data_IF_465557792449
#
_entry.id   IF_465557792449
#
_cell.length_a   1.000
_cell.length_b   1.000
_cell.length_c   1.000
_cell.angle_alpha   90.00
_cell.angle_beta   90.00
_cell.angle_gamma   90.00
#
_symmetry.space_group_name_H-M   'P 1'
#
loop_
_entity.id
_entity.type
_entity.pdbx_description
1 polymer ?
#
# COMPACT_ATOMS: atom_id res chain seq x y z
N UNK A 1 -16.87 6.66 -13.35
CA UNK A 1 -17.55 5.43 -12.54
C UNK A 1 -18.38 5.92 -11.77
N UNK A 2 -19.42 5.08 -11.33
CA UNK A 2 -20.39 5.34 -10.50
C UNK A 2 -20.67 4.25 -9.64
N UNK A 3 -19.42 3.88 -8.99
CA UNK A 3 -19.08 2.80 -7.78
C UNK A 3 -17.78 2.81 -7.39
N UNK A 4 -17.25 2.46 -6.06
CA UNK A 4 -15.86 2.58 -5.29
C UNK A 4 -15.10 1.04 -6.22
N UNK A 5 -14.02 1.07 -6.27
CA UNK A 5 -13.35 -0.40 -6.67
C UNK A 5 -13.10 -1.11 -5.47
N UNK A 6 -13.59 -2.34 -5.71
CA UNK A 6 -13.47 -3.08 -3.86
C UNK A 6 -12.68 -3.72 -4.16
N UNK A 7 -11.43 -3.83 -4.91
CA UNK A 7 -10.05 -4.77 -4.82
C UNK A 7 -8.99 -3.54 -5.06
N UNK A 8 -8.06 -3.81 -3.94
CA UNK A 8 -6.84 -2.69 -4.29
C UNK A 8 -5.98 -2.85 -5.66
N UNK A 9 -6.41 -4.08 -6.24
CA UNK A 9 -6.07 -3.50 -7.98
C UNK A 9 -6.47 -2.82 -8.48
N UNK A 10 -7.55 -2.91 -8.87
CA UNK A 10 -8.62 -1.54 -8.95
C UNK A 10 -8.28 -0.11 -8.59
N UNK A 11 -7.67 -0.32 -7.45
CA UNK A 11 -8.33 1.18 -6.34
C UNK A 11 -7.35 2.23 -7.35
N UNK A 12 -7.91 3.80 -7.13
CA UNK A 12 -7.43 4.92 -7.67
C UNK A 12 -6.31 5.16 -7.37
N UNK A 13 -5.16 5.23 -8.07
CA UNK A 13 -4.06 5.80 -7.39
C UNK A 13 -3.96 7.35 -7.41
N UNK A 14 -2.95 7.72 -6.47
CA UNK A 14 -2.58 8.59 -5.90
C UNK A 14 -1.18 8.82 -5.46
N UNK A 15 -0.70 9.97 -6.08
CA UNK A 15 1.09 10.07 -5.83
C UNK A 15 1.46 11.45 -6.40
N UNK A 16 2.99 11.19 -6.18
CA UNK A 16 3.72 12.37 -6.23
C UNK A 16 5.57 11.94 -6.60
N UNK A 17 5.20 10.81 -6.95
CA UNK A 17 6.66 10.04 -7.21
C UNK A 17 7.26 9.39 -5.58
N UNK A 18 7.00 10.50 -4.86
CA UNK A 18 7.46 9.75 -3.24
C UNK A 18 6.59 9.42 -2.35
N UNK A 19 5.30 9.80 -2.40
CA UNK A 19 4.22 9.18 -1.19
C UNK A 19 3.52 9.05 -2.64
N UNK A 20 2.78 7.77 -2.47
CA UNK A 20 1.76 6.81 -3.25
C UNK A 20 0.70 6.80 -2.27
N UNK A 21 -0.72 6.69 -2.94
CA UNK A 21 -2.21 6.36 -2.18
C UNK A 21 -3.06 5.54 -3.26
N UNK A 22 -3.34 4.68 -2.48
CA UNK A 22 -4.38 3.90 -2.92
C UNK A 22 -5.63 4.02 -2.28
N UNK A 23 -6.53 4.05 -3.22
CA UNK A 23 -7.94 4.62 -2.62
C UNK A 23 -9.41 3.37 -3.29
N UNK A 24 -10.01 2.82 -2.10
CA UNK A 24 -11.30 1.78 -2.85
C UNK A 24 -12.34 1.90 -1.69
N UNK A 25 -12.95 0.59 -1.58
CA UNK A 25 -13.64 0.56 -0.56
C UNK A 25 -13.25 -1.18 -0.39
N UNK A 26 -13.26 -1.21 1.09
CA UNK A 26 -13.02 -2.58 1.96
C UNK A 26 -14.15 -2.96 2.90
N UNK A 27 -14.32 -3.70 3.24
CA UNK A 27 -15.57 -4.06 3.91
C UNK A 27 -16.00 -3.18 4.58
N UNK A 28 -17.00 -2.37 3.45
CA UNK A 28 -17.77 -1.00 3.24
C UNK A 28 -17.26 -0.47 3.74
N UNK A 29 -16.03 -0.21 4.12
CA UNK A 29 -15.32 1.19 4.49
C UNK A 29 -14.86 1.77 3.40
N UNK A 30 -14.59 3.23 3.13
CA UNK A 30 -13.17 3.88 2.39
C UNK A 30 -12.13 3.78 2.65
N UNK A 31 -11.34 3.30 2.09
CA UNK A 31 -9.72 2.83 2.66
C UNK A 31 -8.82 3.75 1.89
N UNK A 32 -7.46 4.13 2.31
CA UNK A 32 -6.73 5.19 1.63
C UNK A 32 -5.70 4.63 2.40
N UNK A 33 -4.77 3.25 1.23
CA UNK A 33 -3.58 2.73 1.77
C UNK A 33 -2.56 3.73 1.63
N UNK A 34 -1.54 3.82 2.18
CA UNK A 34 -0.51 4.81 2.18
C UNK A 34 0.90 3.77 2.25
N UNK A 35 1.84 4.44 0.65
CA UNK A 35 2.59 4.01 0.30
C UNK A 35 4.04 5.55 0.54
N UNK A 36 5.43 4.60 0.52
CA UNK A 36 6.58 5.27 0.03
C UNK A 36 7.44 5.04 -0.02
N UNK A 37 7.98 5.33 -2.15
CA UNK A 37 8.99 5.21 -2.73
C UNK A 37 10.16 4.47 -1.65
N UNK A 38 10.30 5.07 -0.63
CA UNK A 38 12.12 4.77 0.28
C UNK A 38 11.89 3.79 1.33
N UNK A 39 10.43 3.47 1.59
CA UNK A 39 10.19 2.83 2.85
C UNK A 39 10.51 0.92 2.19
N UNK A 40 11.97 0.98 2.05
CA UNK A 40 12.19 -0.64 2.00
C UNK A 40 13.72 -0.99 3.06
N UNK A 41 13.42 -2.47 3.14
CA UNK A 41 14.55 -3.07 4.02
C UNK A 41 15.92 -3.50 3.18
N UNK A 42 16.65 -2.77 3.01
CA UNK A 42 17.82 -3.27 1.22
C UNK A 42 19.04 -3.65 2.55
N UNK A 43 19.26 -4.68 3.62
CA UNK A 43 19.87 -4.92 4.20
C UNK A 43 20.39 -6.29 3.40
N UNK A 44 22.12 -6.75 3.27
CA UNK A 44 22.49 -6.87 2.65
C UNK A 44 21.77 -8.75 2.38
N UNK A 45 22.05 -9.20 1.41
CA UNK A 45 21.24 -10.51 1.16
C UNK A 45 22.33 -11.39 0.56
N UNK A 46 23.02 -12.34 1.60
CA UNK A 46 24.24 -13.39 1.41
C UNK A 46 24.03 -14.16 -0.12
N UNK A 47 22.92 -14.58 -0.35
CA UNK A 47 22.55 -15.05 -1.77
C UNK A 47 22.94 -14.17 -3.41
N UNK A 48 22.92 -13.05 -2.62
CA UNK A 48 23.13 -11.96 -4.39
C UNK A 48 24.32 -12.39 -4.24
N UNK A 49 25.02 -12.51 -3.69
CA UNK A 49 27.11 -12.41 -3.74
C UNK A 49 27.30 -14.06 -4.07
N UNK A 50 26.67 -14.78 -4.99
CA UNK A 50 26.41 -16.27 -5.20
C UNK A 50 27.06 -15.54 -6.63
N UNK A 51 28.65 -16.52 -7.06
CA UNK A 51 28.91 -16.08 -8.49
C UNK A 51 28.04 -16.54 -9.34
N UNK A 52 26.69 -16.90 -9.49
CA UNK A 52 25.95 -17.82 -10.82
C UNK A 52 24.43 -16.31 -10.24
N UNK A 53 24.47 -14.73 -9.42
CA UNK A 53 23.46 -14.22 -9.87
C UNK A 53 24.18 -12.95 -10.70
N UNK A 54 23.93 -13.57 -11.57
CA UNK A 54 24.70 -12.80 -12.83
C UNK A 54 23.73 -12.93 -14.34
N UNK A 55 23.03 -11.89 -14.66
CA UNK A 55 22.07 -12.18 -16.12
C UNK A 55 22.83 -13.34 -17.12
N UNK A 56 24.20 -13.14 -17.26
CA UNK A 56 24.66 -13.90 -18.19
C UNK A 56 24.50 -15.78 -17.66
N UNK A 57 24.45 -15.88 -16.23
CA UNK A 57 23.37 -17.40 -16.31
C UNK A 57 21.95 -17.75 -16.13
N UNK A 58 20.78 -16.17 -16.20
CA UNK A 58 20.09 -16.37 -16.52
C UNK A 58 19.73 -16.67 -17.54
N UNK A 59 20.35 -15.73 -18.69
CA UNK A 59 20.15 -16.03 -20.31
C UNK A 59 20.70 -17.58 -20.93
N UNK A 60 21.72 -17.65 -20.35
CA UNK A 60 22.08 -19.43 -20.29
C UNK A 60 21.30 -20.79 -20.04
N UNK A 61 20.56 -20.37 -18.96
CA UNK A 61 19.51 -21.13 -18.73
C UNK A 61 18.42 -21.46 -19.18
N UNK A 62 17.96 -19.93 -19.64
CA UNK A 62 16.94 -19.80 -20.28
C UNK A 62 17.17 -19.73 -21.73
N UNK A 63 17.81 -19.52 -22.46
CA UNK A 63 18.11 -19.27 -23.82
C UNK A 63 18.33 -20.39 -24.14
N UNK A 64 19.73 -20.97 -23.61
CA UNK A 64 20.09 -22.02 -24.60
C UNK A 64 20.10 -23.74 -23.71
N UNK A 65 20.03 -23.50 -22.42
CA UNK A 65 19.24 -24.85 -21.55
C UNK A 65 17.48 -24.93 -21.04
N UNK A 66 16.85 -24.29 -21.59
CA UNK A 66 15.24 -24.10 -21.92
C UNK A 66 14.93 -24.63 -20.72
N UNK A 67 15.88 -24.49 -19.10
CA UNK A 67 15.51 -24.63 -17.71
C UNK A 67 15.52 -23.41 -17.31
N UNK A 68 14.23 -23.43 -16.48
CA UNK A 68 13.58 -21.98 -15.71
C UNK A 68 14.11 -22.83 -14.23
N UNK A 69 14.27 -23.79 -13.75
CA UNK A 69 14.45 -24.17 -12.19
C UNK A 69 15.29 -23.68 -11.76
N UNK A 70 17.14 -24.01 -11.82
CA UNK A 70 17.80 -22.97 -11.81
C UNK A 70 17.69 -21.40 -11.37
N UNK A 71 17.16 -21.15 -12.01
CA UNK A 71 17.01 -19.60 -11.92
C UNK A 71 15.98 -19.13 -11.04
N UNK A 72 14.67 -20.47 -10.64
CA UNK A 72 13.78 -19.67 -9.46
C UNK A 72 14.59 -20.30 -8.22
N UNK A 73 15.36 -21.38 -8.18
CA UNK A 73 16.30 -21.84 -7.17
C UNK A 73 17.43 -20.65 -6.93
N UNK A 74 17.85 -19.61 -7.41
CA UNK A 74 18.58 -18.61 -7.50
C UNK A 74 17.98 -17.66 -6.63
N UNK A 75 16.98 -17.53 -7.57
CA UNK A 75 15.48 -16.00 -7.05
C UNK A 75 14.79 -16.30 -6.77
N UNK A 76 13.88 -16.82 -6.39
CA UNK A 76 12.17 -17.17 -5.91
C UNK A 76 12.40 -17.63 -4.67
N UNK A 77 12.78 -19.13 -4.47
CA UNK A 77 12.73 -19.95 -3.90
C UNK A 77 13.45 -19.52 -2.07
N UNK A 78 14.77 -18.33 -2.82
CA UNK A 78 15.30 -17.50 -1.71
C UNK A 78 14.15 -17.01 -0.51
N UNK A 79 13.66 -15.78 -1.58
CA UNK A 79 12.33 -15.29 -0.94
C UNK A 79 11.23 -15.61 0.26
N UNK A 80 11.37 -17.42 -0.05
CA UNK A 80 10.13 -18.17 1.21
C UNK A 80 11.15 -18.22 2.33
N UNK A 81 12.57 -17.88 2.24
CA UNK A 81 13.68 -18.26 3.48
C UNK A 81 14.61 -17.25 4.08
N UNK A 82 14.20 -15.79 2.91
CA UNK A 82 14.88 -14.59 3.08
C UNK A 82 14.12 -13.55 2.40
N UNK A 83 13.06 -12.89 3.43
CA UNK A 83 12.59 -12.15 2.94
C UNK A 83 12.98 -10.95 2.56
N UNK A 84 14.32 -10.58 2.61
CA UNK A 84 15.07 -9.37 2.48
C UNK A 84 15.77 -9.36 0.90
N UNK A 85 15.86 -8.59 0.18
CA UNK A 85 15.31 -6.90 0.29
C UNK A 85 13.53 -6.70 0.57
N UNK A 86 12.96 -6.18 1.10
CA UNK A 86 11.10 -6.04 0.70
C UNK A 86 10.89 -4.72 0.88
N UNK A 87 9.57 -3.73 0.68
CA UNK A 87 9.62 -3.41 0.84
C UNK A 87 8.63 -3.25 1.81
N UNK A 88 8.35 -1.75 2.90
CA UNK A 88 7.59 -1.62 4.19
C UNK A 88 6.90 -0.96 4.14
N UNK A 89 5.37 -1.42 4.09
CA UNK A 89 4.18 -0.58 3.91
C UNK A 89 4.17 0.61 5.23
N UNK A 90 3.49 1.74 4.65
CA UNK A 90 3.42 3.06 5.45
C UNK A 90 2.29 2.68 6.62
N UNK A 91 0.88 1.70 6.19
CA UNK A 91 -0.25 1.75 6.75
C UNK A 91 -1.64 2.36 6.11
N UNK A 92 -2.38 2.20 6.70
CA UNK A 92 -3.99 2.94 5.89
C UNK A 92 -4.60 3.84 6.82
N UNK A 93 -5.67 5.05 6.21
CA UNK A 93 -6.42 5.42 6.72
C UNK A 93 -7.47 4.69 6.79
N UNK A 94 -8.56 4.38 7.12
CA UNK A 94 -10.30 3.95 6.72
C UNK A 94 -11.18 5.08 7.54
N UNK A 95 -12.42 5.13 7.00
CA UNK A 95 -13.44 5.99 6.96
C UNK A 95 -14.68 5.15 7.02
N UNK A 96 -15.51 4.95 8.10
CA UNK A 96 -16.63 4.52 7.46
C UNK A 96 -17.57 5.44 7.27
N UNK A 97 -17.74 4.49 6.06
CA UNK A 97 -19.12 5.68 4.74
C UNK A 97 -20.23 4.80 5.16
N UNK A 98 -20.58 3.77 5.78
CA UNK A 98 -21.66 3.34 5.67
C UNK A 98 -22.94 4.22 5.95
N UNK A 99 -23.26 5.29 6.83
CA UNK A 99 -24.19 5.96 6.47
C UNK A 99 -24.13 6.94 5.38
N UNK A 100 -23.26 7.09 4.30
CA UNK A 100 -22.97 8.12 3.17
C UNK A 100 -24.23 7.71 2.41
N UNK A 101 -24.47 6.34 2.52
CA UNK A 101 -25.49 5.47 0.66
C UNK A 101 -24.79 5.25 -0.16
N UNK A 102 -25.32 5.39 -1.03
CA UNK A 102 -25.00 5.29 -2.55
C UNK A 102 -23.52 6.06 -3.46
N UNK A 103 -23.02 5.14 -3.59
CA UNK A 103 -22.13 6.53 -4.71
C UNK A 103 -22.73 7.03 -5.62
N UNK A 104 -22.88 8.44 -6.35
CA UNK A 104 -23.22 8.54 -7.14
C UNK A 104 -21.67 8.81 -8.41
N UNK A 105 -21.06 9.32 -8.01
CA UNK A 105 -19.67 9.14 -9.01
C UNK A 105 -18.67 9.24 -8.37
N UNK A 106 -17.57 8.24 -8.90
CA UNK A 106 -16.28 8.83 -8.52
C UNK A 106 -15.36 9.19 -9.76
N UNK A 107 -14.22 10.26 -9.72
CA UNK A 107 -13.62 10.57 -11.06
C UNK A 107 -12.33 11.13 -10.04
N UNK A 108 -11.46 10.81 -11.29
CA UNK A 108 -9.76 11.26 -11.15
C UNK A 108 -9.46 12.27 -12.19
N UNK A 109 -9.57 13.43 -11.59
CA UNK A 109 -9.18 14.47 -12.60
C UNK A 109 -7.69 14.33 -12.69
N UNK A 110 -6.70 14.22 -14.01
CA UNK A 110 -6.01 14.10 -14.52
C UNK A 110 -4.76 15.12 -14.23
N UNK A 111 -5.30 16.04 -14.68
CA UNK A 111 -4.82 17.87 -14.59
C UNK A 111 -4.49 17.58 -13.79
N UNK A 112 -5.36 17.73 -12.87
CA UNK A 112 -5.30 18.15 -11.13
C UNK A 112 -4.58 17.02 -9.41
N UNK A 113 -4.91 16.23 -10.34
CA UNK A 113 -4.51 14.64 -9.48
C UNK A 113 -5.51 14.88 -8.26
N UNK A 114 -6.55 15.71 -8.46
CA UNK A 114 -7.78 15.21 -7.34
C UNK A 114 -8.36 14.07 -8.08
N UNK A 115 -8.79 13.05 -6.55
CA UNK A 115 -10.42 12.20 -6.70
C UNK A 115 -11.00 12.59 -6.08
N UNK A 116 -12.28 12.89 -6.30
CA UNK A 116 -13.91 13.64 -6.51
C UNK A 116 -14.53 12.37 -6.30
N UNK A 117 -15.43 11.56 -4.89
CA UNK A 117 -16.17 11.08 -4.76
C UNK A 117 -17.68 11.45 -4.21
N UNK A 118 -18.41 11.78 -4.91
CA UNK A 118 -19.66 12.31 -4.91
C UNK A 118 -20.87 11.11 -4.79
N UNK A 119 -21.86 11.20 -2.97
CA UNK A 119 -22.78 10.36 -2.69
C UNK A 119 -23.81 10.75 -3.22
N UNK A 120 -25.15 10.12 -3.61
CA UNK A 120 -26.25 10.46 -3.95
C UNK A 120 -27.15 11.62 -2.94
N UNK A 121 -26.48 11.27 -1.73
CA UNK A 121 -27.20 12.40 -0.58
C UNK A 121 -26.24 13.66 -0.60
N UNK A 122 -25.33 14.40 -1.74
CA UNK A 122 -25.14 15.27 -1.66
C UNK A 122 -23.67 15.39 -0.96
N UNK A 123 -23.47 14.51 -0.08
CA UNK A 123 -21.89 14.61 0.61
C UNK A 123 -20.79 14.49 -0.71
N UNK A 124 -19.68 15.04 -0.42
CA UNK A 124 -18.78 15.18 -1.25
C UNK A 124 -17.05 14.46 -0.44
N UNK A 125 -16.23 14.00 -1.04
CA UNK A 125 -15.11 13.76 -0.93
C UNK A 125 -14.26 14.16 -1.61
N UNK A 126 -13.24 14.32 -1.39
CA UNK A 126 -11.71 15.38 -2.14
C UNK A 126 -10.52 14.56 -1.59
N UNK A 127 -9.53 13.50 -2.27
CA UNK A 127 -8.71 13.18 -1.87
C UNK A 127 -6.78 13.83 -3.09
N UNK A 128 -6.67 13.65 -2.43
CA UNK A 128 -5.19 14.53 -3.25
C UNK A 128 -3.80 14.05 -2.94
N UNK A 129 -2.82 14.33 -3.44
CA UNK A 129 -1.12 13.86 -2.80
C UNK A 129 -0.55 15.49 -3.00
N UNK A 130 -0.50 16.43 -3.07
CA UNK A 130 0.43 17.39 -3.65
C UNK A 130 1.99 17.17 -4.09
N UNK A 131 1.81 17.75 -5.31
CA UNK A 131 3.18 17.33 -5.79
C UNK A 131 4.52 17.70 -5.08
N UNK A 132 4.79 18.31 -4.45
CA UNK A 132 5.71 18.75 -3.06
C UNK A 132 5.20 18.66 -1.66
N UNK A 133 6.11 17.64 -0.78
CA UNK A 133 5.90 17.19 0.63
C UNK A 133 5.48 16.64 0.72
N UNK A 134 5.55 15.19 1.97
CA UNK A 134 5.63 14.62 2.22
C UNK A 134 3.95 13.65 2.99
N UNK A 135 2.86 14.38 2.84
CA UNK A 135 1.80 13.75 2.61
C UNK A 135 0.76 14.20 1.45
N UNK A 136 -0.59 13.29 1.88
CA UNK A 136 -1.92 13.72 1.44
C UNK A 136 -2.97 14.58 2.32
N UNK A 137 -3.92 15.06 1.42
CA UNK A 137 -5.18 15.57 1.98
C UNK A 137 -6.18 15.55 1.21
N UNK A 138 -7.04 15.31 2.53
CA UNK A 138 -8.49 14.79 2.16
C UNK A 138 -9.34 16.10 2.47
N UNK A 139 -10.51 15.47 1.68
CA UNK A 139 -11.52 16.74 2.40
C UNK A 139 -13.21 16.27 2.76
N UNK A 140 -14.05 16.26 3.28
CA UNK A 140 -15.39 15.95 3.66
C UNK A 140 -16.14 16.68 3.37
N UNK A 141 -17.18 17.45 2.60
CA UNK A 141 -18.27 18.54 2.75
C UNK A 141 -19.38 17.73 2.84
N UNK A 142 -20.92 18.64 3.64
CA UNK A 142 -22.04 18.05 3.34
C UNK A 142 -22.32 16.91 4.56
N UNK A 143 -21.29 16.35 5.66
CA UNK A 143 -21.09 15.39 6.53
C UNK A 143 -22.68 15.67 7.00
N UNK A 144 -23.48 14.73 7.12
CA UNK A 144 -24.81 14.44 7.96
C UNK A 144 -24.15 14.30 9.39
N UNK A 145 -23.14 13.18 10.02
CA UNK A 145 -22.33 13.79 11.07
C UNK A 145 -20.61 13.85 10.81
N UNK A 146 -20.77 13.83 12.39
CA UNK A 146 -18.75 14.41 11.98
C UNK A 146 -18.16 12.23 11.26
N UNK A 147 -17.30 11.94 10.87
CA UNK A 147 -16.52 11.47 10.45
C UNK A 147 -15.13 11.45 11.14
N UNK A 148 -14.50 10.46 11.41
CA UNK A 148 -13.38 10.27 11.85
C UNK A 148 -12.71 9.41 11.33
N UNK A 149 -11.37 9.67 10.52
CA UNK A 149 -10.46 8.29 10.56
C UNK A 149 -10.03 7.55 11.12
N UNK A 150 -9.64 7.01 10.59
CA UNK A 150 -9.34 5.33 11.62
C UNK A 150 -7.89 4.70 11.23
N UNK A 151 -6.62 5.01 11.56
CA UNK A 151 -5.73 4.90 11.68
C UNK A 151 -5.12 3.34 11.72
N UNK A 152 -4.96 2.43 10.25
CA UNK A 152 -4.41 1.30 10.61
C UNK A 152 -2.65 1.20 10.51
N UNK A 153 -2.41 0.74 11.71
CA UNK A 153 -0.98 -0.03 11.47
C UNK A 153 -0.74 -0.92 10.46
N UNK A 154 0.44 -1.53 9.55
CA UNK A 154 0.12 -2.41 8.69
C UNK A 154 0.68 -3.82 9.27
N UNK A 155 0.05 -4.96 8.52
CA UNK A 155 0.56 -6.19 9.69
C UNK A 155 1.81 -6.70 9.23
N UNK A 156 2.19 -7.08 10.17
CA UNK A 156 3.94 -7.78 9.84
C UNK A 156 4.34 -9.21 9.84
N UNK A 157 3.04 -9.85 10.67
CA UNK A 157 2.98 -10.89 10.65
C UNK A 157 2.24 -12.21 9.79
N UNK A 158 2.47 -13.44 9.71
CA UNK A 158 1.73 -14.07 8.72
C UNK A 158 1.28 -14.11 7.35
N UNK A 159 0.87 -15.10 6.87
CA UNK A 159 0.77 -14.70 5.26
C UNK A 159 -0.49 -14.46 5.26
N UNK A 160 -0.58 -12.97 4.54
CA UNK A 160 -1.36 -12.17 4.33
C UNK A 160 -2.69 -12.95 3.53
N UNK A 161 -3.68 -13.35 3.82
CA UNK A 161 -5.66 -14.04 2.95
C UNK A 161 -5.66 -13.16 1.48
N UNK A 162 -6.31 -13.62 0.64
CA UNK A 162 -6.12 -12.95 -0.84
C UNK A 162 -6.81 -11.45 -0.66
N UNK A 163 -7.81 -11.50 0.60
CA UNK A 163 -8.28 -10.12 0.80
C UNK A 163 -7.35 -8.91 1.38
N UNK A 164 -6.38 -9.38 2.00
CA UNK A 164 -5.66 -8.30 2.65
C UNK A 164 -4.08 -8.50 1.90
N UNK A 165 -4.02 -8.71 0.52
CA UNK A 165 -2.67 -8.65 0.17
C UNK A 165 -2.54 -7.20 0.04
N UNK A 166 -1.22 -7.03 -0.02
CA UNK A 166 -0.52 -6.01 -0.06
C UNK A 166 0.86 -6.46 -1.39
N UNK A 167 0.79 -5.98 -2.29
CA UNK A 167 1.57 -7.02 -2.87
C UNK A 167 2.98 -5.91 -2.54
N UNK A 168 3.81 -7.82 -2.93
CA UNK A 168 5.43 -7.24 -2.22
C UNK A 168 5.75 -6.69 -1.22
N UNK A 169 4.97 -7.35 0.03
CA UNK A 169 5.12 -7.19 0.99
C UNK A 169 5.60 -8.91 1.40
N UNK A 170 6.83 -9.23 1.98
CA UNK A 170 7.54 -10.29 2.61
C UNK A 170 6.93 -9.93 4.19
N UNK A 171 7.20 -11.68 4.93
CA UNK A 171 6.78 -11.51 6.50
C UNK A 171 8.29 -10.20 6.88
N UNK A 172 7.64 -9.31 7.44
CA UNK A 172 8.49 -8.64 8.30
C UNK A 172 8.96 -8.90 9.87
N UNK A 173 7.81 -9.95 10.30
CA UNK A 173 8.65 -10.26 11.43
C UNK A 173 9.45 -11.33 11.06
N UNK A 174 9.75 -12.31 10.41
CA UNK A 174 10.69 -13.13 10.00
C UNK A 174 12.13 -12.21 9.89
N UNK A 175 12.29 -11.21 9.18
CA UNK A 175 13.12 -9.89 9.17
C UNK A 175 13.18 -9.34 10.61
N UNK A 176 12.79 -9.87 12.04
CA UNK A 176 12.94 -9.09 13.38
C UNK A 176 12.09 -7.84 13.47
N UNK A 177 11.02 -7.09 12.40
CA UNK A 177 10.35 -5.76 12.46
C UNK A 177 9.42 -6.55 13.81
N UNK A 178 9.05 -5.17 14.66
CA UNK A 178 7.67 -5.33 15.51
C UNK A 178 6.81 -4.70 15.11
N UNK A 179 5.39 -4.67 14.67
CA UNK A 179 4.55 -4.10 15.09
C UNK A 179 4.99 -2.52 15.61
N UNK A 180 4.16 -1.29 14.94
CA UNK A 180 4.08 -0.13 15.09
C UNK A 180 3.36 0.12 16.17
N UNK A 181 3.33 1.42 16.68
CA UNK A 181 2.26 1.72 17.45
C UNK A 181 1.61 2.98 16.85
N UNK A 182 0.51 3.14 17.72
CA UNK A 182 -0.63 4.18 17.19
C UNK A 182 -0.82 4.73 18.25
N UNK A 183 -0.44 5.69 18.68
CA UNK A 183 -1.00 6.74 19.62
C UNK A 183 -1.83 8.03 19.17
N UNK A 184 -2.42 8.42 19.91
CA UNK A 184 -3.21 10.11 19.97
C UNK A 184 -2.61 11.37 20.85
N UNK A 185 -1.63 11.77 20.51
CA UNK A 185 -0.65 12.54 20.98
C UNK A 185 -1.48 13.74 21.52
N UNK A 186 -2.43 14.40 20.89
CA UNK A 186 -3.82 15.27 20.87
C UNK A 186 -4.80 15.64 20.41
N UNK A 187 -5.58 16.04 20.46
CA UNK A 187 -7.25 16.02 19.92
C UNK A 187 -7.22 16.08 18.33
N UNK A 188 -7.92 15.34 17.57
CA UNK A 188 -7.67 15.29 16.44
C UNK A 188 -6.25 14.82 15.33
N UNK A 189 -5.47 14.35 16.51
CA UNK A 189 -3.85 14.01 16.09
C UNK A 189 -4.05 12.72 16.39
N UNK A 190 -3.48 11.08 15.32
CA UNK A 190 -2.98 9.60 15.29
C UNK A 190 -1.90 10.01 14.70
N UNK A 191 -1.24 9.21 15.10
CA UNK A 191 0.76 8.80 15.02
C UNK A 191 0.93 7.56 15.39
N UNK A 192 1.28 7.15 13.85
CA UNK A 192 2.00 5.73 14.07
C UNK A 192 3.17 6.17 13.76
N UNK A 193 4.20 5.11 14.67
CA UNK A 193 5.31 4.85 14.84
C UNK A 193 6.02 3.43 14.64
N UNK A 194 6.91 3.44 13.19
CA UNK A 194 7.47 2.12 13.19
C UNK A 194 8.65 2.41 13.07
N UNK A 195 9.73 1.44 13.76
CA UNK A 195 11.43 1.44 13.38
C UNK A 195 11.74 1.17 12.03
N UNK A 196 12.33 1.65 11.51
CA UNK A 196 12.93 1.07 10.50
C UNK A 196 14.41 1.09 10.32
N UNK A 197 15.08 -0.17 9.61
CA UNK A 197 16.47 -0.16 9.46
C UNK A 197 17.34 0.85 8.89
#
# INVERSE_FOLDING_TARGET
>A
MTELPQRWDEAIPLGNGLTGGLLWQKDGKLRLAIDRADLWDLRPVEAFKSPDHTYRFICDQVIHKKDMRPVYALIDDRTANDPAPTKIPAGALEFDIHKLGKVKEVALDLATAVCTILWENGVQARFFIPAEGNGGRFRFVNLPDTLSPELLAPLYQGRVTESDHQPGVNDLAALGYQSGTITSPAPGRLLYRQQAW
#
